data_IF_383326946312
#
_entry.id   IF_383326946312
#
_cell.length_a   1.000
_cell.length_b   1.000
_cell.length_c   1.000
_cell.angle_alpha   90.00
_cell.angle_beta   90.00
_cell.angle_gamma   90.00
#
_symmetry.space_group_name_H-M   'P 1'
#
loop_
_entity.id
_entity.type
_entity.pdbx_description
1 polymer ?
#
# COMPACT_ATOMS: atom_id res chain seq x y z
N UNK A 1 -4.31 17.58 -5.90
CA UNK A 1 -4.59 19.15 -5.70
C UNK A 1 -4.60 19.19 -7.10
N UNK A 2 -3.55 19.03 -8.27
CA UNK A 2 -4.09 19.39 -9.77
C UNK A 2 -4.92 18.93 -10.24
N UNK A 3 -5.49 18.13 -10.44
CA UNK A 3 -6.77 17.56 -10.49
C UNK A 3 -8.13 18.45 -9.94
N UNK A 4 -8.01 18.70 -9.12
CA UNK A 4 -9.03 19.69 -8.47
C UNK A 4 -9.24 21.18 -8.76
N UNK A 5 -7.97 21.80 -9.02
CA UNK A 5 -7.63 22.90 -9.83
C UNK A 5 -8.17 22.71 -11.11
N UNK A 6 -7.96 21.74 -11.63
CA UNK A 6 -8.49 21.99 -13.28
C UNK A 6 -9.94 21.84 -13.25
N UNK A 7 -10.54 20.57 -12.38
CA UNK A 7 -12.07 20.44 -12.66
C UNK A 7 -13.07 21.99 -12.28
N UNK A 8 -12.03 22.99 -11.21
CA UNK A 8 -12.99 24.28 -10.66
C UNK A 8 -12.71 25.19 -11.91
N UNK A 9 -11.33 24.69 -12.71
CA UNK A 9 -11.17 26.02 -13.53
C UNK A 9 -12.13 25.70 -14.85
N UNK A 10 -12.66 24.57 -14.73
CA UNK A 10 -13.78 23.91 -16.60
C UNK A 10 -14.98 24.56 -16.08
N UNK A 11 -15.35 24.39 -14.65
CA UNK A 11 -16.51 24.87 -14.19
C UNK A 11 -16.83 26.16 -14.28
N UNK A 12 -15.45 27.17 -14.44
CA UNK A 12 -15.84 28.40 -14.44
C UNK A 12 -16.00 28.63 -16.14
N UNK A 13 -14.90 28.30 -16.89
CA UNK A 13 -15.35 28.25 -18.09
C UNK A 13 -16.38 27.90 -18.76
N UNK A 14 -17.33 27.07 -18.55
CA UNK A 14 -18.59 26.74 -18.70
C UNK A 14 -19.48 27.29 -18.33
N UNK A 15 -19.18 27.78 -17.08
CA UNK A 15 -20.40 29.30 -16.62
C UNK A 15 -20.33 30.69 -17.08
N UNK A 16 -18.68 30.93 -17.64
CA UNK A 16 -18.68 31.94 -18.77
C UNK A 16 -19.34 31.59 -19.75
N UNK A 17 -18.92 30.40 -21.00
CA UNK A 17 -19.93 29.97 -21.79
C UNK A 17 -21.32 30.01 -21.51
N UNK A 18 -22.02 29.67 -20.94
CA UNK A 18 -23.42 29.35 -20.60
C UNK A 18 -24.02 30.93 -20.69
N UNK A 19 -23.23 31.82 -19.84
CA UNK A 19 -24.28 32.99 -19.47
C UNK A 19 -23.70 33.52 -20.89
N UNK A 20 -22.67 33.64 -22.07
CA UNK A 20 -22.55 34.17 -23.56
C UNK A 20 -23.62 33.61 -24.18
N UNK A 21 -23.90 32.49 -23.81
CA UNK A 21 -25.20 31.84 -24.86
C UNK A 21 -26.53 32.15 -23.69
N UNK A 22 -26.94 32.61 -23.02
CA UNK A 22 -28.24 33.17 -22.73
C UNK A 22 -28.08 34.77 -22.71
N UNK A 23 -26.86 35.50 -23.18
CA UNK A 23 -27.27 36.93 -23.96
C UNK A 23 -27.36 36.80 -24.99
N UNK A 24 -28.04 36.15 -25.65
CA UNK A 24 -28.40 35.87 -26.88
C UNK A 24 -29.85 35.51 -27.24
N UNK A 25 -30.56 36.96 -27.50
CA UNK A 25 -32.19 37.19 -27.18
C UNK A 25 -32.72 36.15 -27.83
N UNK A 26 -33.23 35.93 -27.19
CA UNK A 26 -33.85 34.16 -26.50
C UNK A 26 -35.89 34.85 -26.91
N UNK A 27 -35.75 35.49 -28.04
CA UNK A 27 -37.44 36.33 -27.97
C UNK A 27 -38.04 35.31 -28.54
N UNK A 28 -38.03 33.99 -29.54
CA UNK A 28 -38.68 33.35 -30.24
C UNK A 28 -38.59 31.78 -30.13
N UNK A 29 -39.64 30.95 -29.80
CA UNK A 29 -39.98 29.59 -29.23
C UNK A 29 -38.67 28.73 -30.41
N UNK A 30 -38.49 28.96 -31.66
CA UNK A 30 -37.49 28.21 -32.55
C UNK A 30 -36.29 28.64 -32.11
N UNK A 31 -35.68 30.20 -31.49
CA UNK A 31 -34.23 30.36 -30.82
C UNK A 31 -34.23 29.43 -29.65
N UNK A 32 -34.98 29.61 -28.95
CA UNK A 32 -34.69 28.45 -27.46
C UNK A 32 -34.97 27.41 -27.78
N UNK A 33 -35.23 26.35 -28.98
CA UNK A 33 -35.05 25.27 -29.05
C UNK A 33 -33.84 25.11 -29.44
N UNK A 34 -33.27 26.15 -30.58
CA UNK A 34 -31.58 25.77 -30.98
C UNK A 34 -30.88 25.76 -29.47
N UNK A 35 -30.99 26.90 -28.56
CA UNK A 35 -30.29 27.04 -27.66
C UNK A 35 -30.20 25.87 -26.95
N UNK A 36 -31.15 25.04 -26.58
CA UNK A 36 -31.34 23.78 -25.78
C UNK A 36 -30.43 22.54 -26.36
N UNK A 37 -30.51 22.93 -28.13
CA UNK A 37 -29.65 21.84 -28.44
C UNK A 37 -28.60 22.19 -28.13
N UNK A 38 -28.04 23.19 -28.52
CA UNK A 38 -26.58 23.79 -28.42
C UNK A 38 -26.39 23.53 -26.96
N UNK A 39 -27.04 23.78 -25.41
CA UNK A 39 -26.77 23.73 -24.89
C UNK A 39 -26.42 22.54 -24.19
N UNK A 40 -27.44 21.38 -24.31
CA UNK A 40 -26.95 20.01 -24.41
C UNK A 40 -26.27 19.27 -24.69
N UNK A 41 -25.76 19.39 -26.30
CA UNK A 41 -24.49 19.55 -26.78
C UNK A 41 -23.07 19.96 -26.35
N UNK A 42 -22.89 21.22 -25.82
CA UNK A 42 -21.47 21.45 -24.96
C UNK A 42 -21.89 20.67 -23.76
N UNK A 43 -22.76 20.66 -23.07
CA UNK A 43 -22.44 19.67 -21.69
C UNK A 43 -21.87 18.91 -21.79
N UNK A 44 -22.67 17.78 -23.04
CA UNK A 44 -22.41 16.46 -23.39
C UNK A 44 -20.80 16.25 -23.68
N UNK A 45 -20.32 16.92 -24.62
CA UNK A 45 -19.36 16.90 -25.19
C UNK A 45 -18.10 17.73 -24.20
N UNK A 46 -17.84 18.45 -23.15
CA UNK A 46 -17.30 18.44 -22.27
C UNK A 46 -17.23 17.56 -20.76
N UNK A 47 -18.35 17.61 -20.52
CA UNK A 47 -18.16 16.08 -19.60
C UNK A 47 -18.19 14.79 -19.91
N UNK A 48 -18.39 14.53 -21.24
CA UNK A 48 -17.80 13.35 -22.13
C UNK A 48 -16.23 13.34 -21.97
N UNK A 49 -15.77 13.98 -22.27
CA UNK A 49 -14.20 13.80 -22.33
C UNK A 49 -13.54 14.56 -20.69
N UNK A 50 -14.27 15.06 -19.84
CA UNK A 50 -13.61 15.07 -18.56
C UNK A 50 -13.92 13.50 -17.65
N UNK A 51 -14.64 13.10 -18.08
CA UNK A 51 -15.31 11.53 -17.75
C UNK A 51 -14.35 10.66 -18.01
N UNK A 52 -13.81 10.60 -19.57
CA UNK A 52 -13.29 9.92 -19.90
C UNK A 52 -11.69 9.77 -19.34
N UNK A 53 -10.93 11.11 -19.08
CA UNK A 53 -9.74 11.29 -18.66
C UNK A 53 -9.70 11.26 -17.33
N UNK A 54 -10.83 11.28 -16.57
CA UNK A 54 -10.70 10.95 -14.97
C UNK A 54 -10.55 9.47 -15.24
N UNK A 55 -11.72 8.53 -16.12
CA UNK A 55 -11.60 7.06 -15.88
C UNK A 55 -10.14 6.69 -16.46
N UNK A 56 -9.53 6.91 -17.33
CA UNK A 56 -7.81 7.11 -17.54
C UNK A 56 -7.04 7.38 -16.66
N UNK A 57 -7.05 8.19 -15.82
CA UNK A 57 -6.53 8.48 -14.76
C UNK A 57 -6.42 7.15 -13.37
N UNK A 58 -7.85 6.87 -13.32
CA UNK A 58 -8.03 6.38 -12.01
C UNK A 58 -7.46 4.90 -12.62
N UNK A 59 -7.60 4.45 -14.12
CA UNK A 59 -7.18 3.23 -14.00
C UNK A 59 -5.33 2.90 -14.55
N UNK A 60 -4.90 4.07 -14.85
CA UNK A 60 -3.57 4.44 -14.85
C UNK A 60 -2.81 4.33 -12.93
N UNK A 61 -3.76 5.11 -12.40
CA UNK A 61 -2.97 4.80 -10.92
C UNK A 61 -3.09 3.82 -10.44
N UNK A 62 -4.14 2.95 -10.42
CA UNK A 62 -4.55 1.34 -9.83
C UNK A 62 -3.37 1.01 -10.55
N UNK A 63 -3.15 0.79 -11.87
CA UNK A 63 -1.81 -0.54 -13.05
C UNK A 63 -0.77 0.12 -12.22
N UNK A 64 -0.60 1.35 -11.84
CA UNK A 64 0.77 1.92 -11.37
C UNK A 64 0.83 1.10 -9.91
N UNK A 65 0.00 0.98 -8.99
CA UNK A 65 -0.38 0.68 -7.59
C UNK A 65 -0.14 -0.87 -7.79
N UNK A 66 -0.44 -1.99 -8.50
CA UNK A 66 0.08 -2.91 -8.70
C UNK A 66 1.04 -3.59 -9.03
N UNK A 67 1.62 -3.04 -9.73
CA UNK A 67 3.05 -2.80 -10.05
C UNK A 67 4.02 -2.44 -8.92
N UNK A 68 3.92 -1.68 -8.29
CA UNK A 68 4.82 -1.32 -7.12
C UNK A 68 4.71 -2.41 -6.20
N UNK A 69 3.43 -2.53 -5.95
CA UNK A 69 3.26 -3.81 -5.02
C UNK A 69 4.09 -4.68 -5.20
N UNK A 70 3.78 -5.63 -6.77
CA UNK A 70 4.66 -6.40 -7.49
C UNK A 70 5.90 -6.53 -6.98
N UNK A 71 6.61 -5.48 -7.66
CA UNK A 71 7.74 -5.17 -7.45
C UNK A 71 8.12 -5.60 -5.45
N UNK A 72 7.82 -4.80 -5.03
CA UNK A 72 8.41 -4.89 -3.67
C UNK A 72 7.80 -6.86 -3.21
N UNK A 73 6.98 -7.42 -2.92
CA UNK A 73 6.43 -8.46 -3.27
C UNK A 73 7.64 -9.34 -3.75
N UNK A 74 7.98 -8.88 -4.97
CA UNK A 74 9.21 -9.84 -5.48
C UNK A 74 10.55 -9.85 -5.02
N UNK A 75 10.94 -8.66 -4.71
CA UNK A 75 12.02 -8.35 -3.82
C UNK A 75 12.26 -8.78 -2.88
N UNK A 76 10.71 -8.98 -1.74
CA UNK A 76 10.89 -9.78 -0.50
C UNK A 76 11.37 -11.07 -0.88
N UNK A 77 10.36 -11.60 -1.80
CA UNK A 77 10.36 -13.03 -2.16
C UNK A 77 12.14 -13.31 -2.63
N UNK A 78 12.76 -12.72 -3.10
CA UNK A 78 13.79 -12.98 -3.55
C UNK A 78 14.73 -12.54 -2.44
N UNK A 79 14.75 -11.93 -1.72
CA UNK A 79 15.47 -11.55 -0.56
C UNK A 79 15.48 -12.50 0.61
N UNK A 80 14.19 -13.29 1.22
CA UNK A 80 13.93 -14.53 1.41
C UNK A 80 14.68 -15.29 1.38
N UNK A 81 14.64 -15.88 -0.14
CA UNK A 81 15.40 -17.13 -1.38
C UNK A 81 16.60 -16.98 -1.07
N UNK A 82 16.90 -15.87 -1.35
CA UNK A 82 18.82 -16.06 -1.86
C UNK A 82 19.21 -15.83 -0.70
N UNK A 83 19.35 -15.43 0.58
CA UNK A 83 19.62 -14.63 1.84
C UNK A 83 19.32 -15.37 3.19
N UNK A 84 17.85 -15.45 3.35
CA UNK A 84 17.52 -15.34 4.91
C UNK A 84 17.67 -17.36 4.48
N UNK A 85 17.38 -17.77 3.96
CA UNK A 85 17.37 -19.54 3.75
C UNK A 85 18.68 -20.75 4.09
N UNK A 86 19.45 -19.96 2.88
CA UNK A 86 20.57 -20.42 3.17
C UNK A 86 21.55 -20.23 4.11
N UNK A 87 21.28 -18.92 4.49
CA UNK A 87 21.57 -18.35 5.85
C UNK A 87 21.41 -19.37 7.22
N UNK A 88 20.42 -19.95 6.62
CA UNK A 88 19.44 -20.92 8.39
C UNK A 88 20.17 -21.82 7.98
N UNK A 89 20.05 -22.57 6.68
CA UNK A 89 20.73 -23.79 6.31
C UNK A 89 22.05 -23.84 6.37
N UNK A 90 22.87 -23.28 6.63
CA UNK A 90 24.67 -23.26 6.58
C UNK A 90 24.26 -23.48 8.66
N UNK A 91 23.29 -22.56 8.88
CA UNK A 91 23.83 -22.67 10.36
C UNK A 91 23.30 -23.82 11.07
N UNK A 92 22.25 -24.61 10.60
CA UNK A 92 22.00 -25.73 11.06
C UNK A 92 22.70 -26.90 10.30
N UNK A 93 23.57 -26.56 9.63
CA UNK A 93 24.34 -27.89 9.13
C UNK A 93 25.63 -27.55 10.25
N UNK A 94 26.06 -26.79 10.18
CA UNK A 94 27.23 -26.19 11.20
C UNK A 94 26.88 -26.57 12.88
N UNK A 95 25.52 -26.44 13.02
CA UNK A 95 25.42 -27.44 14.18
C UNK A 95 25.15 -28.56 14.32
N UNK A 96 24.76 -29.21 13.11
CA UNK A 96 24.82 -30.81 13.30
C UNK A 96 25.95 -31.11 12.73
N UNK A 97 27.25 -30.56 12.60
CA UNK A 97 28.61 -31.21 12.41
C UNK A 97 28.67 -31.61 14.21
N UNK A 98 28.45 -30.39 15.05
CA UNK A 98 29.12 -30.55 16.28
C UNK A 98 28.27 -31.73 17.01
N UNK A 99 27.57 -32.07 17.15
CA UNK A 99 26.30 -33.52 16.81
C UNK A 99 26.48 -34.45 16.78
N UNK A 100 27.23 -34.83 15.47
CA UNK A 100 27.53 -35.89 15.06
C UNK A 100 29.30 -35.91 15.40
N UNK A 101 29.94 -34.90 15.61
CA UNK A 101 31.19 -35.01 16.31
C UNK A 101 31.15 -35.69 17.85
N UNK A 102 30.60 -35.54 18.61
CA UNK A 102 30.22 -35.67 19.83
C UNK A 102 29.78 -37.20 19.84
N UNK A 103 28.42 -37.58 18.76
CA UNK A 103 28.10 -38.84 18.80
C UNK A 103 28.89 -39.90 18.13
N UNK A 104 30.60 -39.58 17.55
CA UNK A 104 31.67 -40.17 17.14
C UNK A 104 32.23 -41.21 18.11
N UNK A 105 33.25 -42.59 17.68
CA UNK A 105 33.77 -42.86 18.71
C UNK A 105 35.18 -42.47 19.01
N UNK A 106 34.86 -40.85 19.32
CA UNK A 106 36.65 -40.31 19.55
C UNK A 106 36.98 -40.41 21.02
N UNK A 107 36.57 -41.04 21.88
CA UNK A 107 37.08 -41.39 23.56
C UNK A 107 37.99 -42.81 22.93
N UNK A 108 37.80 -43.83 21.44
CA UNK A 108 39.13 -44.58 21.70
C UNK A 108 40.22 -44.00 20.97
N UNK A 109 40.25 -42.43 20.74
CA UNK A 109 41.56 -41.70 20.30
C UNK A 109 42.05 -40.95 21.01
N UNK A 110 42.69 -41.51 21.44
CA UNK A 110 42.92 -39.90 22.78
C UNK A 110 44.13 -38.99 22.58
N UNK A 111 45.23 -39.75 21.06
CA UNK A 111 45.64 -38.75 20.50
C UNK A 111 44.70 -37.40 19.93
N UNK A 112 43.38 -37.77 19.16
CA UNK A 112 42.76 -36.59 19.09
C UNK A 112 41.92 -35.82 19.76
N UNK A 113 41.54 -36.50 21.02
CA UNK A 113 40.84 -35.95 22.31
C UNK A 113 40.55 -34.49 22.42
N UNK A 114 41.65 -33.86 22.76
CA UNK A 114 41.61 -32.53 23.04
C UNK A 114 41.26 -31.30 21.71
N UNK A 115 42.05 -31.82 20.65
CA UNK A 115 41.43 -30.79 19.34
C UNK A 115 39.89 -31.27 19.10
N UNK A 116 39.32 -32.94 19.44
CA UNK A 116 37.92 -32.81 19.35
C UNK A 116 36.83 -32.41 20.02
N UNK A 117 37.55 -31.95 21.46
CA UNK A 117 36.61 -31.42 22.83
C UNK A 117 36.39 -29.57 22.39
N UNK A 118 37.58 -29.32 21.59
CA UNK A 118 37.46 -28.28 21.44
C UNK A 118 36.71 -27.44 20.06
N UNK A 119 36.93 -28.78 19.15
CA UNK A 119 35.89 -28.42 17.79
C UNK A 119 34.15 -28.74 18.34
N UNK A 120 33.64 -29.72 19.74
CA UNK A 120 32.71 -29.75 19.95
C UNK A 120 32.15 -28.52 20.61
N UNK A 121 33.20 -27.86 21.43
CA UNK A 121 32.79 -26.59 22.54
C UNK A 121 32.97 -25.28 21.56
N UNK A 122 33.44 -25.30 20.35
CA UNK A 122 32.96 -24.02 19.14
C UNK A 122 31.93 -24.54 18.51
N UNK A 123 31.52 -25.67 17.72
CA UNK A 123 30.22 -25.66 17.59
C UNK A 123 28.94 -25.43 18.01
N UNK A 124 29.25 -25.79 19.85
CA UNK A 124 27.68 -25.10 20.38
C UNK A 124 27.72 -23.64 20.52
N UNK A 125 28.70 -22.88 20.02
CA UNK A 125 28.16 -21.38 19.89
C UNK A 125 27.15 -21.25 18.28
N UNK A 126 26.25 -21.01 18.52
CA UNK A 126 25.42 -20.77 17.28
C UNK A 126 26.21 -19.35 16.42
N UNK A 127 26.06 -20.54 15.73
CA UNK A 127 26.71 -19.53 14.21
C UNK A 127 25.75 -18.85 13.92
N UNK A 128 25.80 -17.45 14.17
CA UNK A 128 25.43 -16.28 13.80
C UNK A 128 25.87 -15.51 12.48
N UNK A 129 25.23 -15.82 11.48
CA UNK A 129 25.30 -14.89 10.47
C UNK A 129 25.06 -13.31 10.40
N UNK A 130 25.56 -12.27 11.11
CA UNK A 130 25.12 -10.85 10.96
C UNK A 130 25.49 -10.18 9.94
N UNK A 131 25.27 -10.25 8.80
CA UNK A 131 26.02 -8.82 7.45
C UNK A 131 26.46 -7.73 8.41
N UNK A 132 27.15 -7.05 8.34
CA UNK A 132 27.57 -6.10 9.07
C UNK A 132 27.29 -5.49 10.52
N UNK A 133 27.54 -6.41 11.16
CA UNK A 133 26.90 -6.29 12.40
C UNK A 133 25.46 -5.97 13.08
N UNK A 134 24.84 -5.73 12.53
CA UNK A 134 23.27 -4.87 12.62
C UNK A 134 22.64 -5.92 12.95
N UNK A 135 22.04 -6.61 12.11
CA UNK A 135 21.18 -8.12 12.87
C UNK A 135 21.55 -9.29 11.68
N UNK A 136 20.82 -10.11 12.93
CA UNK A 136 21.16 -11.97 12.33
C UNK A 136 20.18 -12.20 11.70
N UNK A 137 21.09 -12.62 10.49
CA UNK A 137 20.30 -12.80 9.43
C UNK A 137 19.56 -14.72 9.96
N UNK A 138 18.64 -14.44 10.06
CA UNK A 138 17.88 -15.83 10.72
C UNK A 138 16.13 -15.50 10.41
N UNK A 139 15.60 -16.71 10.03
CA UNK A 139 14.34 -16.46 9.77
C UNK A 139 13.41 -16.16 10.53
N UNK A 140 13.63 -16.10 11.79
CA UNK A 140 12.88 -15.40 13.04
C UNK A 140 13.11 -14.01 13.02
N UNK A 141 14.38 -13.56 12.64
CA UNK A 141 14.48 -12.23 12.27
C UNK A 141 13.49 -11.78 11.37
N UNK A 142 13.57 -12.15 10.63
CA UNK A 142 12.94 -11.89 8.47
C UNK A 142 11.41 -11.46 9.20
N UNK A 143 10.85 -12.86 9.39
CA UNK A 143 9.72 -12.90 10.57
C UNK A 143 9.09 -11.76 11.80
N UNK A 144 10.10 -11.74 12.51
CA UNK A 144 9.65 -10.28 13.14
C UNK A 144 9.54 -9.08 12.63
N UNK A 145 10.30 -8.71 11.69
CA UNK A 145 10.33 -7.71 10.56
C UNK A 145 8.91 -7.42 9.86
N UNK A 146 8.31 -8.20 9.48
CA UNK A 146 7.10 -8.93 8.88
C UNK A 146 6.32 -8.30 9.80
N UNK A 147 6.25 -8.94 11.15
CA UNK A 147 5.38 -8.79 12.04
C UNK A 147 5.07 -7.75 12.63
N UNK A 148 6.45 -6.79 13.05
CA UNK A 148 6.31 -5.38 13.34
C UNK A 148 5.57 -4.59 12.06
N UNK A 149 5.97 -4.45 10.74
CA UNK A 149 5.62 -3.86 9.88
C UNK A 149 3.82 -3.66 9.66
N UNK A 150 3.22 -4.97 9.51
CA UNK A 150 1.85 -5.58 9.89
C UNK A 150 1.15 -4.79 11.19
N UNK A 151 1.86 -4.68 12.40
CA UNK A 151 1.59 -4.10 13.38
C UNK A 151 1.55 -2.60 13.64
N UNK A 152 2.68 -1.91 12.82
CA UNK A 152 2.61 -0.38 12.48
C UNK A 152 1.28 -0.28 11.22
N UNK A 153 1.48 -0.83 10.78
CA UNK A 153 -0.08 -0.42 9.49
C UNK A 153 -1.36 -1.23 10.31
N UNK A 154 -1.14 -1.84 10.92
CA UNK A 154 -2.77 -2.40 11.77
C UNK A 154 -2.87 -0.64 12.62
N UNK A 155 -1.97 -0.07 13.28
CA UNK A 155 -2.18 0.80 14.27
C UNK A 155 -2.29 1.83 13.73
N UNK A 156 -1.79 2.33 12.32
CA UNK A 156 -2.24 3.46 11.11
C UNK A 156 -3.17 3.14 10.57
N UNK A 157 -4.25 1.87 10.71
CA UNK A 157 -5.15 2.03 10.40
C UNK A 157 -6.81 2.14 11.59
N UNK A 158 -5.75 1.98 12.58
CA UNK A 158 -6.70 2.04 14.03
C UNK A 158 -6.84 3.73 14.00
N UNK A 159 -5.93 4.05 13.82
CA UNK A 159 -5.46 5.62 14.15
C UNK A 159 -6.60 6.64 12.94
N UNK A 160 -6.69 5.96 11.66
CA UNK A 160 -7.26 6.80 10.91
C UNK A 160 -8.87 6.54 10.96
N UNK A 161 -9.34 5.14 11.55
CA UNK A 161 -10.77 4.94 11.71
C UNK A 161 -10.76 6.05 13.09
N UNK A 162 -10.22 6.19 14.02
CA UNK A 162 -10.61 6.90 15.26
C UNK A 162 -10.74 8.34 14.93
N UNK A 163 -9.70 8.73 13.75
CA UNK A 163 -10.02 10.11 13.34
C UNK A 163 -11.38 10.40 12.64
N UNK A 164 -11.95 9.30 11.94
CA UNK A 164 -12.99 9.58 11.46
C UNK A 164 -14.21 9.42 12.32
N UNK A 165 -14.26 8.13 13.05
CA UNK A 165 -15.37 8.04 13.89
C UNK A 165 -15.20 9.49 14.95
N UNK A 166 -14.15 10.50 15.00
CA UNK A 166 -14.20 11.63 16.29
C UNK A 166 -14.87 12.65 15.44
N UNK A 167 -14.43 12.97 13.79
CA UNK A 167 -15.23 13.89 13.00
C UNK A 167 -16.71 13.83 13.27
N UNK A 168 -17.11 12.44 13.15
CA UNK A 168 -18.46 11.67 13.19
C UNK A 168 -19.20 12.09 14.79
N UNK A 169 -18.63 12.32 15.98
CA UNK A 169 -18.82 13.00 16.46
C UNK A 169 -19.19 14.46 17.16
N UNK A 170 -18.61 15.02 16.41
CA UNK A 170 -18.35 16.35 16.21
C UNK A 170 -19.81 16.88 15.45
N UNK A 171 -19.95 16.19 14.71
CA UNK A 171 -21.15 16.04 13.89
C UNK A 171 -22.44 15.79 14.08
N UNK A 172 -22.86 15.26 15.57
CA UNK A 172 -23.40 14.29 15.86
C UNK A 172 -23.86 15.46 17.29
N UNK A 173 -23.11 16.29 17.66
CA UNK A 173 -23.61 17.44 18.48
C UNK A 173 -24.29 18.76 17.69
N UNK A 174 -24.11 18.83 16.69
CA UNK A 174 -24.67 19.42 15.97
C UNK A 174 -26.07 19.74 14.55
N UNK A 175 -26.12 18.41 14.38
CA UNK A 175 -27.14 17.97 13.32
C UNK A 175 -27.16 16.93 12.93
N UNK A 176 -27.99 16.12 13.10
CA UNK A 176 -28.31 14.88 12.96
C UNK A 176 -28.23 14.52 11.08
N UNK A 177 -27.76 13.97 10.68
CA UNK A 177 -27.48 13.63 9.22
C UNK A 177 -27.03 12.34 9.40
N UNK A 178 -27.77 11.21 9.09
CA UNK A 178 -27.57 9.87 9.05
C UNK A 178 -27.18 9.65 7.37
N UNK A 179 -26.06 8.93 7.17
CA UNK A 179 -25.47 9.16 5.79
C UNK A 179 -25.70 7.46 5.56
N UNK A 180 -26.56 6.67 6.09
CA UNK A 180 -26.73 5.29 5.23
C UNK A 180 -27.24 5.66 3.51
N UNK A 181 -26.43 4.51 3.38
CA UNK A 181 -25.93 4.30 1.31
C UNK A 181 -27.37 5.37 0.73
N UNK A 182 -27.84 5.53 0.63
CA UNK A 182 -28.71 6.49 -0.30
C UNK A 182 -29.04 7.79 -0.29
N UNK A 183 -28.55 8.84 -0.98
CA UNK A 183 -28.54 10.30 -0.47
C UNK A 183 -30.19 10.72 -0.63
N UNK A 184 -30.65 11.16 0.27
CA UNK A 184 -32.70 11.92 0.00
C UNK A 184 -32.05 13.20 0.98
N UNK A 185 -32.40 14.40 0.10
CA UNK A 185 -32.12 15.73 0.76
C UNK A 185 -33.12 15.81 0.97
N UNK A 186 -34.23 16.52 2.13
CA UNK A 186 -35.21 17.18 2.52
C UNK A 186 -34.85 18.81 2.77
N UNK A 187 -35.11 19.12 2.67
CA UNK A 187 -35.36 20.90 3.33
C UNK A 187 -36.31 21.39 3.92
N UNK A 188 -36.48 22.29 4.72
CA UNK A 188 -37.42 22.87 5.99
C UNK A 188 -36.95 24.22 6.05
#
# INVERSE_FOLDING_TARGET
MILVTCTTFQFKLLNDELKSLFDEDLSTREAINKFHERYTKTINDRYSLHLAVLFFTLTTFEAALRSILFVVAGVAQIFMMCYTIPAQRLTDEANKAGESIYFSLWYNYPKYAKPLINLIARSHKKVKIVPCGIMELSLEQGLAVIKNMVSYAMFLKTMESMADNNIDSYFVDGVHITLDHTVKIYIY
#
